data_IF_507964620022
#
_entry.id   IF_507964620022
#
_cell.length_a   1.000
_cell.length_b   1.000
_cell.length_c   1.000
_cell.angle_alpha   90.00
_cell.angle_beta   90.00
_cell.angle_gamma   90.00
#
_symmetry.space_group_name_H-M   'P 1'
#
loop_
_entity.id
_entity.type
_entity.pdbx_description
1 polymer ?
#
# COMPACT_ATOMS: atom_id res chain seq x y z
N UNK A 1 -2.39 -6.87 -27.66
CA UNK A 1 -3.34 -6.18 -25.79
C UNK A 1 -2.27 -4.67 -25.69
N UNK A 2 -3.19 -4.03 -25.15
CA UNK A 2 -2.59 -2.67 -24.81
C UNK A 2 -1.94 -2.34 -24.05
N UNK A 3 -0.33 -2.36 -24.35
CA UNK A 3 0.58 -2.24 -22.68
C UNK A 3 0.58 -1.35 -22.29
N UNK A 4 -0.21 -1.52 -20.73
CA UNK A 4 -0.32 -0.10 -20.10
C UNK A 4 0.71 -0.19 -19.02
N UNK A 5 1.03 1.16 -18.53
CA UNK A 5 2.40 1.23 -17.68
C UNK A 5 1.86 0.67 -16.27
N UNK A 6 2.59 0.02 -15.57
CA UNK A 6 2.33 -0.59 -14.32
C UNK A 6 3.11 0.31 -12.95
N UNK A 7 1.88 1.36 -12.40
CA UNK A 7 2.20 2.42 -11.39
C UNK A 7 2.39 1.12 -10.03
N UNK A 8 3.53 1.42 -9.23
CA UNK A 8 4.18 1.12 -8.18
C UNK A 8 4.05 1.95 -6.57
N UNK A 9 3.50 1.65 -5.83
CA UNK A 9 3.32 2.36 -4.62
C UNK A 9 3.22 1.47 -3.63
N UNK A 10 4.60 1.89 -2.57
CA UNK A 10 5.07 1.57 -1.61
C UNK A 10 4.04 1.79 0.03
N UNK A 11 4.78 1.00 1.11
CA UNK A 11 4.09 1.18 2.05
C UNK A 11 4.39 2.38 2.73
N UNK A 12 4.06 2.30 3.79
CA UNK A 12 4.80 3.09 4.91
C UNK A 12 5.93 3.00 5.57
N UNK A 13 6.70 4.05 5.50
CA UNK A 13 8.12 3.72 5.60
C UNK A 13 8.82 3.38 4.95
N UNK A 14 8.11 2.92 3.68
CA UNK A 14 9.23 2.75 2.35
C UNK A 14 9.71 3.92 1.47
N UNK A 15 10.00 3.34 0.30
CA UNK A 15 9.94 3.93 -0.92
C UNK A 15 10.07 3.15 -2.48
N UNK A 16 9.62 4.11 -3.36
CA UNK A 16 10.09 2.95 -4.76
C UNK A 16 10.98 2.39 -4.77
N UNK A 17 12.64 2.96 -4.07
CA UNK A 17 13.66 2.29 -4.45
C UNK A 17 13.58 0.99 -3.27
N UNK A 18 13.23 1.16 -2.16
CA UNK A 18 13.57 -0.35 -1.09
C UNK A 18 12.34 -0.86 -1.15
N UNK A 19 11.45 -0.39 -1.74
CA UNK A 19 10.22 -1.71 -1.68
C UNK A 19 10.46 -2.42 -2.91
N UNK A 20 10.46 -2.29 -4.06
CA UNK A 20 10.14 -2.49 -5.36
C UNK A 20 11.54 -2.52 -6.32
N UNK A 21 12.26 -1.64 -6.03
CA UNK A 21 13.58 -1.93 -6.77
C UNK A 21 14.68 -3.06 -6.11
N UNK A 22 14.52 -2.68 -4.98
CA UNK A 22 15.57 -3.84 -4.10
C UNK A 22 14.84 -4.99 -4.05
N UNK A 23 13.44 -5.00 -4.04
CA UNK A 23 13.03 -6.51 -4.50
C UNK A 23 13.34 -7.43 -5.37
N UNK A 24 13.16 -6.59 -6.17
CA UNK A 24 13.47 -7.14 -7.43
C UNK A 24 12.20 -7.08 -8.51
N UNK A 25 11.27 -6.81 -8.44
CA UNK A 25 10.01 -7.10 -8.79
C UNK A 25 10.13 -6.03 -9.91
N UNK A 26 10.76 -4.75 -10.06
CA UNK A 26 10.99 -3.63 -10.98
C UNK A 26 11.76 -4.28 -12.66
N UNK A 27 12.74 -5.43 -12.16
CA UNK A 27 13.55 -5.67 -13.45
C UNK A 27 12.53 -7.33 -13.50
N UNK A 28 11.42 -7.95 -13.09
CA UNK A 28 10.89 -9.03 -13.35
C UNK A 28 9.49 -8.10 -14.46
N UNK A 29 9.03 -7.22 -13.99
CA UNK A 29 8.04 -6.38 -14.88
C UNK A 29 8.54 -6.13 -15.95
N UNK A 30 10.14 -5.40 -16.03
CA UNK A 30 10.73 -5.10 -17.56
C UNK A 30 10.56 -6.33 -18.30
N UNK A 31 11.42 -7.71 -17.43
CA UNK A 31 11.54 -8.65 -18.34
C UNK A 31 10.60 -9.01 -19.05
N UNK A 32 9.30 -8.92 -18.57
CA UNK A 32 7.80 -9.01 -19.35
C UNK A 32 7.52 -7.77 -20.00
N UNK A 33 8.18 -7.04 -20.30
CA UNK A 33 7.69 -5.79 -21.16
C UNK A 33 7.03 -4.78 -20.72
N UNK A 34 7.27 -4.76 -19.22
CA UNK A 34 6.37 -3.96 -18.83
C UNK A 34 6.54 -2.56 -18.56
N UNK A 35 6.10 -1.40 -19.15
CA UNK A 35 6.79 -0.16 -18.17
C UNK A 35 6.15 0.03 -16.87
N UNK A 36 7.27 0.40 -16.17
CA UNK A 36 7.18 1.01 -14.42
C UNK A 36 7.24 2.22 -14.19
N UNK A 37 6.51 2.83 -14.01
CA UNK A 37 6.25 4.11 -13.12
C UNK A 37 6.09 3.88 -11.81
N UNK A 38 7.34 4.33 -10.61
CA UNK A 38 7.59 4.65 -9.34
C UNK A 38 6.85 5.92 -8.73
N UNK A 39 6.01 5.89 -7.75
CA UNK A 39 5.69 6.52 -7.17
C UNK A 39 6.15 6.57 -5.38
N UNK A 40 6.76 7.83 -4.79
CA UNK A 40 7.28 8.05 -3.37
C UNK A 40 5.81 8.62 -3.08
N UNK A 41 5.05 7.97 -2.26
CA UNK A 41 4.75 9.08 -1.61
C UNK A 41 4.61 10.29 -0.57
N UNK A 42 4.11 11.20 -0.16
CA UNK A 42 4.51 12.22 0.19
C UNK A 42 4.83 11.78 1.81
N UNK A 43 5.85 12.45 2.47
CA UNK A 43 6.68 11.86 3.47
C UNK A 43 7.61 10.92 3.23
N UNK A 44 7.92 10.16 2.06
CA UNK A 44 8.62 9.17 1.41
C UNK A 44 9.58 9.07 0.69
N UNK A 45 10.64 8.64 0.92
CA UNK A 45 11.46 8.68 -0.44
C UNK A 45 12.18 9.71 -0.98
N UNK A 46 12.14 10.25 -2.08
CA UNK A 46 12.38 11.46 -2.72
C UNK A 46 10.93 12.31 -2.54
N UNK A 47 10.16 12.14 -2.29
CA UNK A 47 8.80 13.07 -2.07
C UNK A 47 9.55 14.22 -1.06
N UNK A 48 8.94 14.94 -1.00
CA UNK A 48 8.27 15.99 0.04
C UNK A 48 8.31 15.81 1.49
N UNK A 49 8.19 16.41 2.50
CA UNK A 49 8.41 15.46 4.00
C UNK A 49 7.62 16.71 4.88
N UNK A 50 6.66 17.07 4.80
CA UNK A 50 6.31 17.95 5.32
C UNK A 50 5.72 17.26 7.01
N UNK A 51 5.73 17.92 7.97
CA UNK A 51 6.01 17.46 9.40
C UNK A 51 4.24 17.60 9.83
N UNK A 52 3.06 18.60 9.41
CA UNK A 52 2.01 18.75 9.83
C UNK A 52 1.21 17.73 8.85
N UNK A 53 0.19 16.78 10.02
CA UNK A 53 -0.30 16.05 9.53
C UNK A 53 -1.61 16.41 8.64
N UNK A 54 -1.74 17.52 8.46
CA UNK A 54 -2.73 18.23 7.81
C UNK A 54 -2.48 18.14 6.47
N UNK A 55 -1.33 18.15 6.09
CA UNK A 55 -0.44 18.30 4.50
C UNK A 55 -0.88 16.72 3.75
N UNK A 56 -1.25 15.64 5.14
CA UNK A 56 -1.18 14.18 4.60
C UNK A 56 -2.71 13.91 3.81
N UNK A 57 -3.32 14.75 4.20
CA UNK A 57 -4.78 14.54 4.15
C UNK A 57 -5.35 13.81 2.88
N UNK A 58 -4.46 13.98 1.94
CA UNK A 58 -5.14 13.68 0.35
C UNK A 58 -3.40 12.99 0.01
N UNK A 59 -2.73 11.67 0.05
CA UNK A 59 -1.98 10.61 -0.33
C UNK A 59 -2.54 10.11 -1.45
N UNK A 60 -3.79 10.40 -2.50
CA UNK A 60 -3.49 9.95 -3.91
C UNK A 60 -3.19 10.95 -4.89
N UNK A 61 -3.02 12.22 -4.30
CA UNK A 61 -2.91 13.17 -5.47
C UNK A 61 -1.53 12.92 -6.04
N UNK A 62 -0.26 12.45 -5.27
CA UNK A 62 1.07 12.09 -5.79
C UNK A 62 0.69 11.15 -7.15
N UNK A 63 -0.54 10.08 -6.89
CA UNK A 63 -0.45 8.42 -7.72
C UNK A 63 -1.20 9.43 -8.73
N UNK A 64 -2.28 10.19 -8.81
CA UNK A 64 -2.73 10.62 -9.86
C UNK A 64 -1.80 11.67 -10.45
N UNK A 65 -1.63 12.30 -10.44
CA UNK A 65 0.13 13.34 -11.21
C UNK A 65 1.05 12.32 -12.49
N UNK A 66 1.26 11.32 -11.50
CA UNK A 66 2.39 10.07 -12.17
C UNK A 66 1.29 9.60 -12.99
N UNK A 67 0.07 9.25 -13.10
CA UNK A 67 -1.16 8.54 -13.44
C UNK A 67 -1.10 9.42 -15.11
N UNK A 68 -1.75 10.77 -14.36
CA UNK A 68 -1.76 11.89 -15.69
C UNK A 68 -3.42 11.27 -16.66
N UNK A 69 -3.24 11.43 -17.85
CA UNK A 69 -4.94 10.79 -18.51
C UNK A 69 -4.97 9.32 -18.33
N UNK A 70 -3.75 9.00 -18.46
CA UNK A 70 -3.53 7.26 -18.86
C UNK A 70 -4.62 6.51 -17.90
N UNK A 71 -5.22 5.06 -18.57
CA UNK A 71 -5.54 4.00 -18.04
C UNK A 71 -3.87 3.40 -17.59
N UNK A 72 -3.85 2.94 -16.22
CA UNK A 72 -2.52 2.39 -15.88
C UNK A 72 -3.74 0.74 -15.26
N UNK A 73 -2.19 -0.26 -15.23
CA UNK A 73 -2.42 -1.29 -13.89
C UNK A 73 -1.47 -0.77 -12.72
N UNK A 74 -1.85 -1.34 -11.25
CA UNK A 74 -1.39 -0.69 -9.78
C UNK A 74 -1.32 -1.71 -9.58
N UNK A 75 -0.02 -1.93 -8.37
CA UNK A 75 0.22 -2.43 -7.45
C UNK A 75 0.92 -1.36 -6.12
N UNK A 76 0.04 -1.52 -5.46
CA UNK A 76 0.25 -1.31 -3.87
C UNK A 76 0.26 -2.11 -2.78
N UNK A 77 1.23 -1.73 -1.62
CA UNK A 77 1.61 -2.36 -0.64
C UNK A 77 0.65 -1.58 0.41
N UNK A 78 0.69 -1.96 1.66
CA UNK A 78 -0.23 -1.52 2.84
C UNK A 78 -0.68 -0.01 2.35
N UNK A 79 0.03 1.08 3.15
CA UNK A 79 -0.27 2.17 3.21
C UNK A 79 -0.40 2.66 1.55
N UNK A 80 0.29 2.02 0.46
CA UNK A 80 0.17 2.47 -0.90
C UNK A 80 -1.26 1.50 -1.34
N UNK A 81 -1.49 0.49 -0.69
CA UNK A 81 -2.55 -0.58 -1.49
C UNK A 81 -4.16 0.42 -1.14
N UNK A 82 -3.71 1.33 0.36
CA UNK A 82 -5.17 2.08 0.26
C UNK A 82 -5.05 3.14 -0.13
N UNK A 83 -4.15 3.80 -0.30
CA UNK A 83 -4.12 4.36 -1.30
C UNK A 83 -4.54 4.35 -2.88
N UNK A 84 -4.21 3.37 -3.08
CA UNK A 84 -4.17 3.10 -4.78
C UNK A 84 -6.25 2.51 -4.61
N UNK A 85 -6.67 2.10 -3.34
CA UNK A 85 -8.18 1.77 -3.36
C UNK A 85 -8.49 2.90 -3.57
N UNK A 86 -8.21 3.98 -2.67
CA UNK A 86 -8.72 5.28 -2.54
C UNK A 86 -8.94 6.11 -3.81
N UNK A 87 -7.77 6.05 -4.50
CA UNK A 87 -7.36 6.63 -5.92
C UNK A 87 -8.60 5.51 -7.34
N UNK A 88 -8.66 4.33 -6.46
CA UNK A 88 -9.69 3.58 -7.90
C UNK A 88 -11.19 3.50 -7.54
N UNK A 89 -11.66 4.19 -5.92
CA UNK A 89 -12.89 4.49 -5.73
C UNK A 89 -13.36 6.10 -6.38
N UNK A 90 -12.37 6.87 -6.32
CA UNK A 90 -12.53 8.21 -6.82
C UNK A 90 -12.15 8.51 -8.71
N UNK A 91 -11.33 7.92 -8.95
CA UNK A 91 -11.10 7.81 -10.42
C UNK A 91 -11.10 6.54 -11.06
N UNK A 92 -12.42 5.71 -10.70
CA UNK A 92 -12.06 4.27 -11.04
C UNK A 92 -11.49 3.85 -12.96
N UNK A 93 -12.30 4.86 -13.61
CA UNK A 93 -11.32 5.18 -15.16
C UNK A 93 -10.15 4.88 -15.36
N UNK A 94 -9.19 5.45 -14.33
CA UNK A 94 -8.01 5.48 -14.35
C UNK A 94 -7.16 3.93 -14.27
N UNK A 95 -8.01 3.15 -13.82
CA UNK A 95 -7.49 2.05 -13.29
C UNK A 95 -7.68 0.71 -14.13
N UNK A 96 -7.17 -0.54 -14.79
CA UNK A 96 -7.39 -1.41 -15.50
C UNK A 96 -7.43 -2.95 -14.77
N UNK A 97 -6.61 -2.87 -14.15
CA UNK A 97 -6.02 -3.88 -13.04
C UNK A 97 -5.41 -3.22 -11.52
N UNK A 98 -5.66 -3.96 -10.72
CA UNK A 98 -5.45 -3.49 -9.65
C UNK A 98 -4.53 -4.67 -8.32
N UNK A 99 -3.59 -4.60 -7.97
CA UNK A 99 -2.81 -5.87 -7.09
C UNK A 99 -2.91 -5.12 -5.69
N UNK A 100 -3.34 -5.27 -4.85
CA UNK A 100 -3.88 -4.99 -3.46
C UNK A 100 -2.46 -5.41 -2.58
N UNK A 101 -1.72 -5.56 -1.87
CA UNK A 101 -0.93 -6.20 -1.16
C UNK A 101 -1.04 -5.67 0.38
N UNK A 102 -1.01 -6.29 1.10
CA UNK A 102 -0.79 -6.40 2.79
C UNK A 102 -2.28 -5.40 3.32
N UNK A 103 -3.19 -5.64 2.81
CA UNK A 103 -4.67 -4.88 3.45
C UNK A 103 -5.74 -6.13 3.19
N UNK A 104 -6.36 -5.99 3.85
CA UNK A 104 -7.51 -7.12 4.41
C UNK A 104 -9.15 -6.26 5.00
N UNK A 105 -9.43 -7.38 6.14
CA UNK A 105 -10.45 -6.85 6.71
C UNK A 105 -9.76 -5.30 7.37
N UNK A 106 -9.14 -4.82 7.90
CA UNK A 106 -8.66 -3.76 8.21
C UNK A 106 -9.12 -2.05 7.54
N UNK A 107 -9.36 -2.91 6.37
CA UNK A 107 -10.00 -1.54 5.50
C UNK A 107 -11.46 -1.48 5.85
N UNK A 108 -11.96 -2.94 5.99
CA UNK A 108 -13.34 -2.98 6.57
C UNK A 108 -14.20 -2.97 7.64
N UNK A 109 -13.55 -3.06 8.26
CA UNK A 109 -13.59 -3.21 10.03
C UNK A 109 -12.93 -1.82 10.53
N UNK A 110 -14.22 -0.81 11.20
CA UNK A 110 -13.35 -0.02 12.13
C UNK A 110 -11.88 -0.30 12.51
N UNK A 111 -11.05 1.27 12.60
CA UNK A 111 -9.99 1.15 13.10
C UNK A 111 -9.91 0.95 14.61
N UNK A 112 -8.77 -0.13 15.08
CA UNK A 112 -8.26 -0.11 16.40
C UNK A 112 -7.67 1.20 17.07
N UNK A 113 -8.67 2.07 17.20
CA UNK A 113 -7.84 3.35 17.99
C UNK A 113 -6.55 3.65 18.94
N UNK A 114 -6.58 2.23 20.07
CA UNK A 114 -6.17 1.80 21.24
C UNK A 114 -4.68 1.45 20.31
N UNK A 115 -4.74 0.14 19.75
CA UNK A 115 -3.61 -0.20 19.19
C UNK A 115 -3.13 1.00 17.93
N UNK A 116 -4.08 2.12 17.40
CA UNK A 116 -3.46 2.52 16.51
C UNK A 116 -2.46 4.22 17.67
N UNK A 117 -3.22 4.30 18.86
CA UNK A 117 -2.93 5.17 19.47
C UNK A 117 -1.23 4.60 20.05
N UNK A 118 -1.24 3.86 20.43
CA UNK A 118 0.26 3.07 21.13
C UNK A 118 1.29 3.17 19.91
N UNK A 119 0.78 3.19 18.91
CA UNK A 119 1.86 3.24 17.75
C UNK A 119 2.76 4.25 17.69
N UNK A 120 1.24 5.30 17.00
CA UNK A 120 1.88 6.58 17.55
C UNK A 120 2.70 7.66 18.73
N UNK A 121 2.10 6.84 19.69
CA UNK A 121 3.16 7.13 20.61
C UNK A 121 4.62 6.29 20.68
N UNK A 122 4.47 5.28 20.53
CA UNK A 122 5.91 4.51 20.13
C UNK A 122 6.78 5.61 19.30
N UNK A 123 6.21 6.23 18.03
CA UNK A 123 6.95 6.73 17.14
C UNK A 123 7.79 8.31 17.83
N UNK A 124 6.55 8.82 18.77
CA UNK A 124 6.89 9.92 19.58
C UNK A 124 8.35 9.81 20.60
N UNK A 125 8.50 8.47 20.69
CA UNK A 125 9.30 8.19 21.77
C UNK A 125 8.66 7.98 22.94
N UNK A 126 7.28 8.05 23.57
CA UNK A 126 6.68 7.91 24.11
C UNK A 126 6.23 5.96 24.30
N UNK A 127 6.65 4.99 23.81
CA UNK A 127 5.93 3.53 23.84
C UNK A 127 6.71 2.91 24.79
N UNK A 128 5.99 2.20 25.27
CA UNK A 128 6.06 1.17 26.03
C UNK A 128 7.55 0.26 25.42
N UNK A 129 8.44 -0.11 26.30
CA UNK A 129 9.61 -0.63 25.62
C UNK A 129 9.28 -2.12 25.67
N UNK A 130 8.10 -3.01 25.74
CA UNK A 130 7.38 -3.80 25.71
C UNK A 130 6.88 -4.21 24.66
N UNK A 131 6.29 -3.30 24.02
CA UNK A 131 5.68 -3.22 22.83
C UNK A 131 6.50 -3.40 21.26
N UNK A 132 6.44 -4.46 21.32
CA UNK A 132 7.12 -5.42 20.15
C UNK A 132 6.64 -4.64 18.51
N UNK A 133 5.71 -4.45 18.41
CA UNK A 133 4.82 -3.91 17.35
C UNK A 133 5.45 -2.46 17.56
N UNK A 134 5.27 -1.33 18.50
CA UNK A 134 5.39 -0.35 18.33
C UNK A 134 7.19 -0.29 17.86
N UNK A 135 8.02 -0.73 18.52
CA UNK A 135 9.12 -1.65 18.29
C UNK A 135 9.81 -1.02 16.74
N UNK A 136 9.13 -2.61 16.58
CA UNK A 136 9.60 -2.46 14.91
C UNK A 136 8.84 -1.50 14.28
N UNK A 137 7.88 -0.87 14.35
CA UNK A 137 7.71 0.56 13.47
C UNK A 137 8.46 1.82 13.53
N UNK A 138 8.93 1.86 14.89
CA UNK A 138 10.07 3.01 15.83
C UNK A 138 11.64 2.27 14.55
N UNK A 139 11.69 0.97 14.43
CA UNK A 139 13.18 1.18 13.95
C UNK A 139 12.91 1.15 12.35
N UNK A 140 11.73 0.58 11.43
CA UNK A 140 11.31 1.33 10.08
C UNK A 140 11.35 2.59 9.85
N UNK A 141 10.85 3.21 11.30
CA UNK A 141 10.89 4.72 10.56
C UNK A 141 12.24 5.58 10.68
N UNK A 142 13.09 4.89 11.65
CA UNK A 142 14.42 5.11 11.54
C UNK A 142 15.23 4.37 10.90
N UNK A 143 15.15 3.68 9.65
CA UNK A 143 15.71 3.22 8.35
C UNK A 143 16.25 4.77 7.83
N UNK A 144 17.65 3.86 7.09
CA UNK A 144 18.39 4.95 6.59
C UNK A 144 17.54 5.99 5.27
N UNK A 145 17.52 7.02 5.57
CA UNK A 145 16.45 7.81 4.32
C UNK A 145 15.47 8.50 4.96
N UNK A 146 14.73 7.76 6.05
CA UNK A 146 13.38 8.35 6.17
C UNK A 146 13.63 9.29 7.48
N UNK A 147 12.43 10.29 7.16
CA UNK A 147 12.16 10.82 8.57
C UNK A 147 11.29 10.79 9.12
N UNK A 148 11.36 10.02 10.52
CA UNK A 148 10.48 10.15 11.61
C UNK A 148 9.53 10.53 11.51
N UNK A 149 9.56 12.17 12.22
CA UNK A 149 9.07 13.51 12.34
C UNK A 149 7.71 13.19 10.82
N UNK A 150 8.56 12.86 10.01
CA UNK A 150 7.01 13.38 8.64
C UNK A 150 6.54 11.91 8.53
N UNK A 151 6.76 10.72 9.02
CA UNK A 151 6.02 9.15 8.70
C UNK A 151 5.20 9.23 10.47
N UNK A 152 5.50 10.17 11.26
CA UNK A 152 4.50 9.87 12.41
C UNK A 152 3.34 11.11 12.00
N UNK A 153 3.92 12.34 10.99
CA UNK A 153 2.34 12.98 11.19
C UNK A 153 1.81 12.34 9.91
N UNK A 154 2.39 11.49 9.33
CA UNK A 154 1.09 10.09 8.22
C UNK A 154 0.15 9.54 8.94
N UNK A 155 0.50 9.23 10.27
CA UNK A 155 0.31 8.34 11.24
C UNK A 155 -1.08 9.13 11.76
N UNK A 156 -0.66 10.21 12.12
CA UNK A 156 -1.46 11.14 12.66
C UNK A 156 -2.82 12.06 11.65
N UNK A 157 -2.21 11.83 10.27
CA UNK A 157 -3.52 12.87 9.31
C UNK A 157 -4.53 12.44 9.53
N UNK A 158 -5.25 13.32 9.38
CA UNK A 158 -7.42 13.07 9.12
C UNK A 158 -7.36 11.95 7.91
N UNK A 159 -7.99 11.11 8.15
CA UNK A 159 -8.28 10.24 7.19
C UNK A 159 -9.80 9.82 7.70
N UNK A 160 -10.31 9.84 6.33
CA UNK A 160 -11.88 9.29 6.02
C UNK A 160 -11.44 7.52 6.19
N UNK A 161 -12.72 7.15 6.88
CA UNK A 161 -12.92 5.35 6.89
C UNK A 161 -13.35 5.26 5.20
N UNK A 162 -13.11 3.92 4.81
CA UNK A 162 -13.89 3.37 3.45
C UNK A 162 -15.12 3.48 3.98
N UNK A 163 -16.31 4.01 3.52
CA UNK A 163 -17.49 3.82 3.53
C UNK A 163 -17.77 2.02 2.54
N UNK A 164 -18.71 1.45 2.98
CA UNK A 164 -19.31 -0.02 2.26
C UNK A 164 -19.57 0.26 0.87
N UNK A 165 -20.38 1.45 0.84
CA UNK A 165 -20.84 1.01 -0.94
C UNK A 165 -19.85 1.86 -1.44
N UNK A 166 -18.80 2.27 -1.25
CA UNK A 166 -17.74 3.16 -1.55
C UNK A 166 -16.58 1.71 -3.02
N UNK A 167 -16.70 1.04 -2.62
CA UNK A 167 -16.24 -0.32 -2.93
C UNK A 167 -16.79 -0.66 -4.01
N UNK A 168 -18.09 -0.96 -4.30
CA UNK A 168 -18.83 -0.83 -5.61
C UNK A 168 -18.29 -0.13 -6.71
N UNK A 169 -17.64 1.01 -6.55
CA UNK A 169 -17.00 1.84 -8.03
C UNK A 169 -15.77 1.36 -8.18
N UNK A 170 -15.11 0.47 -7.42
CA UNK A 170 -13.64 0.24 -8.24
C UNK A 170 -14.32 -1.25 -9.08
N UNK A 171 -14.11 -0.42 -10.61
CA UNK A 171 -14.36 -1.32 -11.69
C UNK A 171 -13.27 -2.10 -12.29
N UNK A 172 -11.75 -1.61 -11.47
CA UNK A 172 -10.71 -2.47 -12.03
C UNK A 172 -10.53 -4.17 -11.61
N UNK A 173 -10.15 -5.21 -12.65
CA UNK A 173 -10.27 -6.26 -11.92
C UNK A 173 -9.19 -6.01 -10.97
N UNK A 174 -9.23 -6.88 -9.44
CA UNK A 174 -8.17 -6.70 -9.03
C UNK A 174 -8.09 -7.81 -7.96
N UNK A 175 -6.70 -7.89 -7.61
CA UNK A 175 -5.83 -9.08 -6.84
C UNK A 175 -5.83 -8.57 -5.62
N UNK A 176 -6.37 -9.13 -4.60
CA UNK A 176 -5.99 -8.93 -2.95
C UNK A 176 -4.84 -10.10 -2.77
N UNK A 177 -4.14 -9.34 -2.37
CA UNK A 177 -2.60 -10.43 -1.87
C UNK A 177 -1.92 -10.13 -0.19
N UNK A 178 -2.18 -11.21 0.50
CA UNK A 178 -2.01 -10.93 2.13
C UNK A 178 -1.42 -12.05 2.34
N UNK A 179 -0.79 -12.05 3.22
CA UNK A 179 0.26 -12.94 4.38
C UNK A 179 -0.86 -13.77 4.79
N UNK A 180 -0.58 -15.34 5.58
CA UNK A 180 -1.76 -16.00 6.49
C UNK A 180 -1.04 -15.87 7.98
N UNK A 181 0.10 -14.73 8.17
CA UNK A 181 0.18 -14.13 9.51
C UNK A 181 -0.10 -12.63 9.53
N UNK A 182 -0.06 -12.14 8.42
CA UNK A 182 -0.39 -10.62 8.59
C UNK A 182 -1.35 -10.05 9.40
N UNK A 183 -1.43 -9.30 9.99
CA UNK A 183 -2.07 -8.60 10.97
C UNK A 183 -2.94 -7.73 9.77
N UNK A 184 -2.78 -7.28 9.35
CA UNK A 184 -4.19 -6.33 8.44
C UNK A 184 -4.92 -7.57 7.61
N UNK A 185 -5.26 -9.02 7.92
CA UNK A 185 -6.00 -10.19 7.07
C UNK A 185 -7.07 -10.66 8.43
N UNK A 186 -8.15 -11.24 7.91
CA UNK A 186 -7.90 -11.92 6.44
C UNK A 186 -8.06 -11.40 5.21
N UNK A 187 -7.59 -11.76 4.49
CA UNK A 187 -8.25 -11.01 3.16
C UNK A 187 -9.51 -11.17 2.55
N UNK A 188 -10.69 -12.14 3.40
CA UNK A 188 -11.64 -12.29 2.40
C UNK A 188 -13.00 -11.33 2.53
N UNK A 189 -12.73 -10.84 3.58
CA UNK A 189 -13.89 -10.21 3.66
C UNK A 189 -13.72 -7.94 2.59
N UNK A 190 -12.34 -7.96 2.22
CA UNK A 190 -11.89 -7.08 1.22
C UNK A 190 -12.71 -7.72 -0.25
N UNK A 191 -12.44 -8.73 -0.29
CA UNK A 191 -13.03 -9.69 -1.62
C UNK A 191 -14.15 -9.35 -2.03
N UNK A 192 -14.97 -10.02 -0.85
CA UNK A 192 -16.32 -9.88 -0.91
C UNK A 192 -17.40 -8.69 -0.86
N UNK A 193 -16.54 -7.39 -0.48
CA UNK A 193 -16.80 -6.24 -0.76
C UNK A 193 -16.56 -5.49 -2.56
N UNK A 194 -15.53 -5.88 -3.06
CA UNK A 194 -15.15 -5.34 -4.08
C UNK A 194 -15.86 -5.94 -5.45
N UNK A 195 -16.35 -5.47 -6.28
CA UNK A 195 -17.44 -6.65 -7.57
C UNK A 195 -16.17 -7.62 -8.24
N UNK A 196 -15.03 -7.08 -8.80
CA UNK A 196 -14.30 -7.84 -9.63
C UNK A 196 -13.16 -8.24 -8.60
N UNK A 197 -12.82 -9.18 -7.39
CA UNK A 197 -11.61 -9.72 -7.03
C UNK A 197 -11.62 -10.63 -6.69
N UNK A 198 -10.31 -11.30 -6.84
CA UNK A 198 -9.45 -12.33 -6.22
C UNK A 198 -8.55 -12.77 -5.07
N UNK A 199 -8.14 -13.61 -4.29
CA UNK A 199 -7.48 -13.66 -3.22
C UNK A 199 -6.44 -14.35 -3.65
N UNK A 200 -5.02 -14.19 -3.18
CA UNK A 200 -3.78 -14.78 -3.11
C UNK A 200 -3.40 -15.02 -1.48
N UNK A 201 -3.70 -15.77 -0.90
CA UNK A 201 -2.76 -16.22 0.57
C UNK A 201 -1.87 -16.56 0.46
N UNK A 202 -0.37 -15.96 0.75
CA UNK A 202 0.84 -15.80 1.19
C UNK A 202 1.01 -17.46 2.57
N UNK A 203 1.79 -18.08 2.32
CA UNK A 203 1.80 -19.23 3.41
C UNK A 203 3.02 -18.75 3.76
N UNK A 204 3.04 -18.89 5.49
CA UNK A 204 3.93 -18.58 6.46
C UNK A 204 4.35 -17.24 6.26
N UNK A 205 3.65 -16.23 5.81
CA UNK A 205 4.09 -14.74 5.53
C UNK A 205 3.58 -13.92 6.73
N UNK A 206 3.93 -12.67 6.90
CA UNK A 206 3.60 -11.64 7.76
C UNK A 206 3.80 -10.23 6.76
N UNK A 207 3.13 -9.35 7.34
CA UNK A 207 3.08 -8.48 6.76
C UNK A 207 4.54 -7.36 6.07
N UNK A 208 5.31 -7.83 7.08
CA UNK A 208 6.66 -6.91 6.18
C UNK A 208 7.35 -7.70 5.12
N UNK A 209 7.20 -9.20 5.23
CA UNK A 209 7.66 -10.16 4.65
C UNK A 209 7.38 -10.31 2.65
N UNK A 210 5.59 -9.90 2.79
CA UNK A 210 4.76 -9.90 1.60
C UNK A 210 5.73 -9.28 0.55
N UNK A 211 6.35 -8.24 0.23
CA UNK A 211 6.55 -7.72 -0.57
C UNK A 211 8.67 -8.35 -0.90
N UNK A 212 8.69 -8.87 -0.18
CA UNK A 212 9.75 -10.20 -0.69
C UNK A 212 9.84 -11.59 -0.97
N UNK A 213 8.12 -11.65 -0.68
CA UNK A 213 8.09 -13.19 -1.27
C UNK A 213 7.73 -13.87 -2.37
N UNK A 214 8.14 -14.59 -2.67
CA UNK A 214 8.44 -14.96 -4.00
C UNK A 214 7.31 -15.53 -4.53
N UNK A 215 6.10 -15.98 -3.90
CA UNK A 215 4.50 -15.84 -3.89
C UNK A 215 3.58 -15.03 -4.32
N UNK A 216 4.49 -13.63 -4.25
CA UNK A 216 3.88 -12.37 -3.95
C UNK A 216 3.96 -11.91 -5.75
N UNK A 217 5.56 -12.26 -6.13
CA UNK A 217 5.91 -12.07 -7.17
C UNK A 217 5.45 -12.96 -8.36
N UNK A 218 4.86 -14.26 -8.14
CA UNK A 218 4.60 -15.05 -9.12
C UNK A 218 2.63 -14.34 -9.54
N UNK A 219 2.30 -14.47 -8.60
CA UNK A 219 0.93 -13.92 -8.17
C UNK A 219 0.94 -12.31 -9.11
N UNK A 220 1.49 -11.43 -8.87
CA UNK A 220 1.73 -10.02 -9.26
C UNK A 220 1.85 -10.00 -11.06
N UNK A 221 2.69 -11.65 -11.45
CA UNK A 221 3.31 -11.26 -13.14
C UNK A 221 2.29 -12.09 -13.55
N UNK A 222 1.25 -13.46 -13.06
CA UNK A 222 0.67 -13.93 -12.96
C UNK A 222 -0.58 -12.92 -13.98
N UNK A 223 -1.47 -12.52 -13.30
CA UNK A 223 -2.51 -11.26 -12.42
C UNK A 223 -2.36 -9.78 -13.75
N UNK A 224 -0.69 -9.46 -13.98
CA UNK A 224 -0.86 -8.81 -14.95
C UNK A 224 -0.18 -8.90 -16.35
N UNK A 225 -0.09 -9.97 -16.40
CA UNK A 225 0.20 -10.80 -18.06
C UNK A 225 -0.99 -11.71 -18.29
N UNK A 226 -1.78 -12.05 -17.70
CA UNK A 226 -3.24 -12.29 -18.30
C UNK A 226 -4.12 -11.37 -18.57
#
# INVERSE_FOLDING_TARGET
MVNRPVVLVHGWGGSYESTWRSSGLVDLLADVGREVVGVDLLGHGTAPRPHDPNDYSDLTARVLEAIGDRTVDAVGFSLGAMTLLRAAIEHPASFHKLVLAGIGKNVIEPRDEVAHDRLVAALEGLGDPDDNIGRLFVQYADSPGNDRIALTAIMKRPSSPFAPEQFHQVSADTLVVIGDKDFAGPGEPLVSALPNARLVTLRNCDHFATTENFGFFDAVLEFLTD
#
